data_IF_313771126311
#
_entry.id   IF_313771126311
#
_cell.length_a   1.000
_cell.length_b   1.000
_cell.length_c   1.000
_cell.angle_alpha   90.00
_cell.angle_beta   90.00
_cell.angle_gamma   90.00
#
_symmetry.space_group_name_H-M   'P 1'
#
loop_
_entity.id
_entity.type
_entity.pdbx_description
1 polymer ?
#
# COMPACT_ATOMS: atom_id res chain seq x y z
N UNK A 1 -1.61 13.81 -4.96
CA UNK A 1 -2.12 12.44 -3.99
C UNK A 1 -3.00 11.88 -4.45
N UNK A 2 -3.65 11.89 -6.05
CA UNK A 2 -4.06 10.19 -6.58
C UNK A 2 -2.82 9.69 -6.98
N UNK A 3 -1.60 9.92 -7.45
CA UNK A 3 -1.14 9.36 -8.07
C UNK A 3 -0.27 8.14 -6.69
N UNK A 4 -0.73 8.51 -5.82
CA UNK A 4 -0.41 6.85 -4.95
C UNK A 4 -1.62 6.57 -4.30
N UNK A 5 -2.90 6.92 -4.40
CA UNK A 5 -4.13 6.01 -4.32
C UNK A 5 -4.32 5.34 -5.50
N UNK A 6 -3.76 5.68 -6.91
CA UNK A 6 -3.74 4.68 -8.01
C UNK A 6 -2.90 3.73 -7.94
N UNK A 7 -1.76 3.91 -7.19
CA UNK A 7 -0.15 3.21 -7.35
C UNK A 7 -0.80 1.94 -6.34
N UNK A 8 -1.23 2.75 -5.16
CA UNK A 8 -2.06 1.49 -4.27
C UNK A 8 -3.09 0.33 -4.85
N UNK A 9 -3.88 0.70 -5.24
CA UNK A 9 -4.96 0.20 -6.18
C UNK A 9 -4.53 -0.87 -7.31
N UNK A 10 -3.44 -0.07 -7.88
CA UNK A 10 -3.02 -0.94 -9.34
C UNK A 10 -1.84 -2.29 -8.54
N UNK A 11 -1.19 -2.01 -7.30
CA UNK A 11 -0.40 -2.69 -6.84
C UNK A 11 -1.39 -3.99 -5.92
N UNK A 12 -2.24 -3.53 -5.00
CA UNK A 12 -3.04 -4.10 -4.64
C UNK A 12 -4.16 -3.99 -4.49
N UNK A 13 -4.85 -5.40 -5.68
CA UNK A 13 -6.01 -4.95 -6.30
C UNK A 13 -7.42 -5.27 -5.22
N UNK A 14 -6.74 -5.90 -4.13
CA UNK A 14 -8.15 -6.17 -3.19
C UNK A 14 -7.88 -5.30 -2.22
N UNK A 15 -7.63 -3.59 -2.09
CA UNK A 15 -8.55 -2.19 -1.91
C UNK A 15 -9.49 -1.83 -2.51
N UNK A 16 -10.57 -2.05 -1.02
CA UNK A 16 -11.35 -0.65 -2.25
C UNK A 16 -10.43 1.03 -2.54
N UNK A 17 -11.31 1.92 -3.78
CA UNK A 17 -10.84 3.38 -3.41
C UNK A 17 -10.72 4.18 -2.24
N UNK A 18 -11.53 3.58 -1.10
CA UNK A 18 -12.06 3.77 -0.20
C UNK A 18 -10.56 4.05 1.23
N UNK A 19 -10.19 2.19 1.07
CA UNK A 19 -9.47 2.01 1.69
C UNK A 19 -7.90 2.85 1.39
N UNK A 20 -7.62 2.44 0.22
CA UNK A 20 -6.51 3.07 -0.82
C UNK A 20 -6.16 5.06 -0.17
N UNK A 21 -7.90 5.84 -0.15
CA UNK A 21 -7.99 7.18 0.24
C UNK A 21 -7.12 7.33 1.75
N UNK A 22 -7.38 6.33 1.99
CA UNK A 22 -7.57 6.51 4.08
C UNK A 22 -6.29 5.99 4.44
N UNK A 23 -5.45 5.01 3.63
CA UNK A 23 -3.86 4.24 3.83
C UNK A 23 -3.22 5.65 3.25
N UNK A 24 -3.90 6.29 1.89
CA UNK A 24 -2.40 7.44 1.50
C UNK A 24 -3.16 8.75 2.93
N UNK A 25 -3.87 8.90 3.17
CA UNK A 25 -4.20 10.23 4.27
C UNK A 25 -3.45 10.06 5.22
N UNK A 26 -3.53 8.47 5.87
CA UNK A 26 -2.56 8.21 7.15
C UNK A 26 -0.98 8.62 6.91
N UNK A 27 -0.74 7.43 6.02
CA UNK A 27 0.60 7.80 5.55
C UNK A 27 0.98 9.24 5.63
N UNK A 28 0.27 10.33 4.74
CA UNK A 28 0.61 11.50 4.88
C UNK A 28 1.13 12.14 5.95
N UNK A 29 -0.11 12.28 6.80
CA UNK A 29 -0.44 12.65 8.01
C UNK A 29 0.57 12.10 9.49
N UNK A 30 0.69 10.66 9.64
CA UNK A 30 1.37 9.97 10.32
C UNK A 30 2.74 9.31 10.24
N UNK A 31 3.05 9.50 8.32
CA UNK A 31 4.52 9.19 7.66
C UNK A 31 4.25 7.55 7.86
N UNK A 32 3.39 6.86 8.03
CA UNK A 32 3.34 5.53 7.96
C UNK A 32 2.06 4.52 7.74
N UNK A 33 1.61 4.27 7.32
CA UNK A 33 -0.09 3.61 7.31
C UNK A 33 0.17 1.93 6.84
N UNK A 34 -1.12 0.93 7.61
CA UNK A 34 -0.49 -0.09 7.35
C UNK A 34 -1.65 -0.70 6.15
N UNK A 35 -1.44 -1.14 4.92
CA UNK A 35 -2.43 -1.45 3.41
C UNK A 35 -3.24 -2.43 3.78
N UNK A 36 -2.73 -3.91 4.44
CA UNK A 36 -3.43 -4.92 3.74
C UNK A 36 -2.28 -5.80 4.66
N UNK A 37 -3.30 -6.76 5.54
CA UNK A 37 -2.86 -8.07 6.27
C UNK A 37 -3.24 -9.22 4.99
N UNK A 38 -2.07 -10.13 4.92
CA UNK A 38 -1.75 -11.18 4.20
C UNK A 38 -1.24 -11.88 4.25
N UNK A 39 -0.86 -13.58 3.64
CA UNK A 39 0.06 -14.20 3.30
C UNK A 39 1.61 -13.22 3.19
N UNK A 40 2.94 -13.94 3.50
CA UNK A 40 4.13 -13.41 3.26
C UNK A 40 4.30 -13.08 1.82
N UNK A 41 4.47 -14.17 0.74
CA UNK A 41 4.25 -14.32 -0.30
C UNK A 41 3.76 -13.39 -1.08
N UNK A 42 2.82 -13.05 -0.63
CA UNK A 42 1.53 -12.10 -0.99
C UNK A 42 2.13 -10.78 -0.57
N UNK A 43 2.40 -10.37 0.15
CA UNK A 43 3.15 -8.85 1.04
C UNK A 43 4.12 -8.53 0.39
N UNK A 44 5.34 -9.73 0.35
CA UNK A 44 6.44 -9.39 -0.29
C UNK A 44 6.30 -8.85 -2.38
N UNK A 45 5.21 -9.81 -2.60
CA UNK A 45 4.53 -9.21 -4.09
C UNK A 45 4.36 -7.91 -4.11
N UNK A 46 3.16 -7.59 -2.97
CA UNK A 46 2.53 -6.29 -2.66
C UNK A 46 3.78 -5.24 -2.64
N UNK A 47 4.69 -5.64 -1.86
CA UNK A 47 6.17 -5.10 -1.86
C UNK A 47 6.70 -4.11 -2.86
N UNK A 48 6.95 -4.98 -3.39
CA UNK A 48 8.08 -5.37 -4.80
C UNK A 48 7.10 -4.05 -6.04
N UNK A 49 5.64 -4.53 -5.75
CA UNK A 49 4.65 -3.65 -6.99
C UNK A 49 4.80 -2.23 -6.73
N UNK A 50 4.67 -1.78 -5.37
CA UNK A 50 4.91 -0.71 -4.92
C UNK A 50 6.08 0.05 -5.04
N UNK A 51 6.97 -0.35 -4.76
CA UNK A 51 8.40 0.04 -5.23
C UNK A 51 8.79 0.01 -6.11
N UNK A 52 7.83 -0.55 -7.90
CA UNK A 52 8.35 -0.26 -8.51
C UNK A 52 7.23 1.22 -8.97
N UNK A 53 6.24 1.42 -8.56
CA UNK A 53 5.91 3.19 -8.25
C UNK A 53 6.56 3.99 -7.30
N UNK A 54 7.76 3.85 -7.01
CA UNK A 54 8.38 4.15 -6.27
C UNK A 54 8.11 5.00 -5.20
N UNK A 55 6.64 4.00 -4.52
CA UNK A 55 6.55 4.33 -3.24
C UNK A 55 7.15 3.35 -2.05
N UNK A 56 7.50 3.96 -0.99
CA UNK A 56 8.57 3.34 0.36
C UNK A 56 7.33 2.09 0.53
N UNK A 57 7.52 0.92 0.69
CA UNK A 57 6.40 -0.29 1.45
C UNK A 57 7.62 -1.40 2.17
N UNK A 58 7.14 -1.43 3.33
CA UNK A 58 7.83 -2.60 4.54
C UNK A 58 6.92 -3.74 4.47
N UNK A 59 7.29 -4.61 4.70
CA UNK A 59 6.62 -6.12 5.35
C UNK A 59 7.05 -6.89 6.62
N UNK A 60 5.80 -6.59 7.73
CA UNK A 60 5.75 -6.86 9.01
C UNK A 60 5.61 -8.19 9.29
N UNK A 61 6.36 -8.85 10.14
CA UNK A 61 5.14 -9.94 10.68
C UNK A 61 4.85 -9.90 12.10
N UNK A 62 3.56 -10.35 11.67
CA UNK A 62 2.93 -9.94 13.24
C UNK A 62 2.28 -11.04 13.59
#
# INVERSE_FOLDING_TARGET
MDGVVHALLASVPELSVERAVEVMLTAHQHGQADVITCPLERAEMYRDRLASHRLTATVRRE
#
